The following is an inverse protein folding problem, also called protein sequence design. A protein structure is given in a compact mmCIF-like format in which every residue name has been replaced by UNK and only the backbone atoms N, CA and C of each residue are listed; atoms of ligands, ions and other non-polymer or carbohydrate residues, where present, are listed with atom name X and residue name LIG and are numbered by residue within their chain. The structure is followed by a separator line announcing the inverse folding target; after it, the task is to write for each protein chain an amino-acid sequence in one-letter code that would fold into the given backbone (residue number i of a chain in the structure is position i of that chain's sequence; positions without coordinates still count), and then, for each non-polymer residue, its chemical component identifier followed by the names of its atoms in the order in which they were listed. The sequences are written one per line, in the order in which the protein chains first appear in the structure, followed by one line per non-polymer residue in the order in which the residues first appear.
data_IF_283124346589
#
_entry.id   IF_283124346589
#
_cell.length_a   1.000
_cell.length_b   1.000
_cell.length_c   1.000
_cell.angle_alpha   90.00
_cell.angle_beta   90.00
_cell.angle_gamma   90.00
#
_symmetry.space_group_name_H-M   'P 1'
#
loop_
_entity.id
_entity.type
_entity.pdbx_description
1 polymer ?
#
# COMPACT_ATOMS: atom_id res chain seq x y z
N UNK A 1 -7.78 8.38 -15.99
CA UNK A 1 -6.64 7.92 -16.05
C UNK A 1 -6.09 7.86 -14.20
N UNK A 2 -5.18 6.88 -13.99
CA UNK A 2 -4.70 6.37 -12.67
C UNK A 2 -3.29 6.63 -13.21
N UNK A 3 -2.69 7.70 -11.91
CA UNK A 3 -0.84 7.71 -11.68
C UNK A 3 -0.64 7.19 -10.78
N UNK A 4 0.47 5.70 -11.34
CA UNK A 4 1.02 4.73 -10.11
C UNK A 4 2.72 5.91 -9.46
N UNK A 5 2.92 6.56 -8.28
CA UNK A 5 3.73 6.99 -7.80
C UNK A 5 4.52 6.27 -7.08
N UNK A 6 5.54 5.34 -7.83
CA UNK A 6 6.09 4.68 -7.71
C UNK A 6 7.12 4.71 -7.55
N UNK A 7 7.13 4.50 -6.04
CA UNK A 7 8.39 4.48 -4.97
C UNK A 7 8.85 3.84 -4.56
N UNK A 8 9.39 2.26 -5.51
CA UNK A 8 9.81 1.27 -5.21
C UNK A 8 11.56 1.18 -5.76
N UNK A 9 12.77 0.87 -5.24
CA UNK A 9 13.79 1.38 -5.75
C UNK A 9 14.12 0.69 -6.60
N UNK A 10 13.84 -0.84 -6.49
CA UNK A 10 14.49 -1.83 -7.48
C UNK A 10 13.32 -1.66 -8.56
N UNK A 11 13.90 -1.52 -10.42
CA UNK A 11 13.22 -1.91 -11.17
C UNK A 11 12.34 -3.16 -11.84
N UNK A 12 12.61 -4.28 -11.44
CA UNK A 12 11.39 -5.35 -11.27
C UNK A 12 10.48 -5.35 -10.75
N UNK A 13 10.98 -4.65 -9.65
CA UNK A 13 9.47 -4.90 -8.70
C UNK A 13 8.78 -3.80 -9.34
N UNK A 14 8.98 -2.22 -9.44
CA UNK A 14 8.26 -1.70 -10.17
C UNK A 14 7.19 -1.96 -11.48
N UNK A 15 8.27 -3.16 -11.88
CA UNK A 15 7.23 -4.12 -13.43
C UNK A 15 6.99 -4.37 -13.31
N UNK A 16 6.82 -5.26 -12.09
CA UNK A 16 5.88 -6.46 -11.45
C UNK A 16 5.05 -5.79 -10.89
N UNK A 17 4.98 -4.57 -10.48
CA UNK A 17 3.65 -4.22 -9.32
C UNK A 17 2.97 -2.93 -10.32
N UNK A 18 3.64 -2.37 -11.62
CA UNK A 18 2.43 -2.37 -12.30
C UNK A 18 2.22 -2.74 -13.26
N UNK A 19 2.55 -4.10 -13.62
CA UNK A 19 1.57 -5.33 -14.18
C UNK A 19 0.19 -6.21 -13.74
N UNK A 20 0.79 -5.53 -12.03
CA UNK A 20 -0.45 -6.51 -11.77
C UNK A 20 -1.63 -5.67 -11.49
N UNK A 21 -1.44 -4.09 -11.14
CA UNK A 21 -2.45 -2.97 -11.75
C UNK A 21 -2.92 -3.40 -12.94
N UNK A 22 -2.28 -2.96 -14.30
CA UNK A 22 -2.77 -2.41 -15.61
C UNK A 22 -3.77 -4.28 -15.72
N UNK A 23 -3.40 -5.53 -15.53
CA UNK A 23 -3.89 -6.15 -15.44
C UNK A 23 -5.44 -6.46 -14.68
N UNK A 24 -5.64 -5.86 -13.58
CA UNK A 24 -6.96 -5.62 -12.52
C UNK A 24 -7.49 -4.64 -12.77
N UNK A 25 -6.97 -3.37 -14.01
CA UNK A 25 -7.71 -1.85 -14.29
C UNK A 25 -8.08 -2.42 -15.93
N UNK A 26 -7.46 -3.20 -16.80
CA UNK A 26 -7.66 -3.13 -18.19
C UNK A 26 -8.55 -3.76 -18.19
N UNK A 27 -9.80 -3.14 -19.20
CA UNK A 27 -9.54 -2.28 -20.26
C UNK A 27 -9.47 -0.46 -19.71
N UNK A 28 -10.43 -0.25 -18.62
CA UNK A 28 -10.98 0.83 -18.29
C UNK A 28 -10.40 2.19 -17.90
N UNK A 29 -8.94 2.00 -17.72
CA UNK A 29 -8.55 3.38 -17.48
C UNK A 29 -7.00 2.76 -17.73
N UNK A 30 -6.38 4.21 -18.32
CA UNK A 30 -4.89 4.29 -19.28
C UNK A 30 -3.83 4.69 -17.43
N UNK A 31 -3.40 3.51 -17.39
CA UNK A 31 -2.15 3.56 -15.94
C UNK A 31 -0.70 4.09 -16.98
N UNK A 32 -0.05 5.18 -16.04
CA UNK A 32 1.09 5.74 -15.98
C UNK A 32 1.86 5.57 -14.92
N UNK A 33 2.87 5.50 -15.32
CA UNK A 33 3.93 5.37 -13.95
C UNK A 33 4.74 6.73 -13.88
N UNK A 34 4.97 6.97 -12.57
CA UNK A 34 5.95 8.11 -12.21
C UNK A 34 6.88 7.53 -11.09
N UNK A 35 8.10 7.02 -11.54
CA UNK A 35 8.67 6.38 -10.87
C UNK A 35 9.74 7.66 -10.12
N UNK A 36 10.60 6.94 -8.87
CA UNK A 36 11.61 7.96 -7.82
C UNK A 36 12.84 8.52 -9.31
N UNK A 37 12.65 9.89 -9.06
CA UNK A 37 13.81 10.37 -9.85
C UNK A 37 13.57 10.99 -10.90
N UNK A 38 11.98 10.57 -11.89
CA UNK A 38 11.25 11.22 -13.14
C UNK A 38 10.99 12.46 -12.72
N UNK A 39 10.52 13.19 -13.47
CA UNK A 39 10.18 14.23 -13.28
C UNK A 39 8.68 14.40 -13.54
N UNK A 40 7.72 15.55 -13.12
CA UNK A 40 6.41 14.93 -12.53
C UNK A 40 5.41 15.17 -13.49
N UNK A 41 5.96 16.14 -14.02
CA UNK A 41 5.34 16.58 -15.77
C UNK A 41 3.43 16.67 -15.22
N UNK A 42 2.73 17.16 -16.04
CA UNK A 42 1.30 17.18 -15.95
C UNK A 42 0.51 16.39 -15.18
N UNK A 43 -0.28 16.61 -13.89
CA UNK A 43 -1.03 16.02 -13.04
C UNK A 43 -2.95 15.90 -13.64
N UNK A 44 -2.73 16.91 -14.35
CA UNK A 44 -4.43 17.47 -14.76
C UNK A 44 -5.01 16.13 -15.42
N UNK A 45 -4.93 15.69 -16.04
CA UNK A 45 -5.43 14.31 -16.94
C UNK A 45 -5.97 13.62 -16.16
N UNK A 46 -5.02 12.89 -14.71
CA UNK A 46 -5.04 12.09 -13.72
C UNK A 46 -6.53 11.89 -12.55
N UNK A 47 -7.41 11.41 -12.41
CA UNK A 47 -8.34 10.92 -11.55
C UNK A 47 -8.23 10.20 -10.16
N UNK A 48 -6.92 9.64 -10.70
CA UNK A 48 -6.59 8.38 -9.48
C UNK A 48 -5.22 8.21 -9.50
N UNK A 49 -4.67 8.34 -7.84
CA UNK A 49 -3.15 7.97 -7.60
C UNK A 49 -3.25 6.61 -6.62
N UNK A 50 -1.81 5.75 -6.85
CA UNK A 50 -1.59 4.48 -6.37
C UNK A 50 -0.16 4.88 -6.21
N UNK A 51 0.02 5.13 -5.06
CA UNK A 51 1.25 5.09 -3.85
C UNK A 51 1.88 3.84 -3.79
N UNK A 52 3.00 3.06 -4.51
CA UNK A 52 3.51 1.44 -3.80
C UNK A 52 3.79 1.94 -2.96
N UNK A 53 4.51 0.52 -2.82
CA UNK A 53 4.96 0.38 -1.14
C UNK A 53 6.72 0.64 -1.40
N UNK A 54 7.66 0.05 -0.42
CA UNK A 54 8.96 1.05 -0.83
C UNK A 54 9.98 0.14 0.37
N UNK A 55 10.78 0.39 -0.26
CA UNK A 55 12.26 0.27 1.02
C UNK A 55 12.14 1.18 2.11
N UNK A 56 11.96 2.12 1.29
CA UNK A 56 12.48 3.68 2.10
C UNK A 56 11.48 3.38 3.63
N UNK A 57 12.16 4.09 4.68
CA UNK A 57 11.66 4.56 5.79
C UNK A 57 10.54 6.22 5.99
N UNK A 58 9.54 5.54 5.97
CA UNK A 58 8.29 7.00 6.25
C UNK A 58 9.08 7.65 7.55
N UNK A 59 9.59 6.85 8.72
CA UNK A 59 10.23 7.53 9.92
C UNK A 59 11.63 7.92 9.88
N UNK A 60 12.20 7.11 8.92
CA UNK A 60 13.93 8.40 8.67
C UNK A 60 13.66 9.30 7.85
N UNK A 61 12.20 9.30 6.44
CA UNK A 61 12.40 10.14 6.07
C UNK A 61 13.44 9.49 4.78
N UNK A 62 13.22 10.28 3.32
CA UNK A 62 13.92 10.29 2.48
C UNK A 62 14.25 11.61 1.39
N UNK A 63 15.20 11.39 1.11
CA UNK A 63 15.57 12.74 0.04
C UNK A 63 14.30 12.69 -0.99
N UNK A 64 13.11 12.16 -1.48
CA UNK A 64 11.98 12.12 -2.32
C UNK A 64 11.08 12.43 -1.37
N UNK A 65 10.96 12.24 -0.20
CA UNK A 65 9.81 12.61 -0.09
C UNK A 65 8.88 13.68 -0.11
N UNK A 66 10.21 15.14 0.33
CA UNK A 66 9.51 16.06 -0.55
C UNK A 66 8.07 16.26 -1.66
N UNK A 67 9.19 15.55 -2.55
CA UNK A 67 8.53 15.71 -4.22
C UNK A 67 7.19 14.38 -4.23
N UNK A 68 7.39 13.43 -3.10
CA UNK A 68 5.74 12.74 -3.06
C UNK A 68 4.70 13.49 -2.15
N UNK A 69 4.89 13.94 -1.34
CA UNK A 69 4.11 14.85 0.10
C UNK A 69 3.52 16.12 -1.95
N UNK A 70 4.15 16.97 -2.63
CA UNK A 70 4.04 17.55 -3.48
C UNK A 70 3.01 17.17 -4.80
N UNK A 71 3.24 15.59 -4.93
CA UNK A 71 1.89 14.88 -5.51
C UNK A 71 0.91 14.38 -5.10
N UNK A 72 1.01 14.12 -4.15
CA UNK A 72 -0.28 13.56 -2.92
C UNK A 72 -0.91 15.07 -2.65
N UNK A 73 -0.24 16.01 -2.53
CA UNK A 73 -1.12 17.50 -1.97
C UNK A 73 -1.62 17.91 -3.39
N UNK A 74 -1.38 17.74 -4.83
CA UNK A 74 -1.94 18.33 -5.76
C UNK A 74 -3.02 16.99 -5.91
N UNK A 75 -3.30 15.78 -5.55
CA UNK A 75 -4.52 15.44 -5.40
C UNK A 75 -5.62 15.13 -4.66
N UNK A 76 -5.08 15.63 -3.48
CA UNK A 76 -5.87 16.02 -2.55
C UNK A 76 -6.53 17.19 -2.56
N UNK A 77 -5.78 18.22 -2.89
CA UNK A 77 -6.42 19.65 -3.19
C UNK A 77 -7.31 19.70 -4.01
N UNK A 78 -7.72 18.44 -5.15
CA UNK A 78 -8.71 18.45 -5.76
C UNK A 78 -10.12 17.22 -5.62
N UNK A 79 -9.40 17.15 -4.46
CA UNK A 79 -10.57 15.70 -3.79
C UNK A 79 -10.27 14.54 -4.93
N UNK A 80 -9.10 14.17 -5.56
CA UNK A 80 -8.55 12.90 -6.50
C UNK A 80 -8.79 11.85 -5.87
N UNK A 81 -9.18 10.45 -6.28
CA UNK A 81 -8.79 9.47 -5.34
C UNK A 81 -7.55 9.32 -5.28
N UNK A 82 -6.90 8.76 -3.71
CA UNK A 82 -5.78 7.88 -3.43
C UNK A 82 -5.87 6.80 -2.87
N UNK A 83 -4.51 5.79 -2.69
CA UNK A 83 -4.87 4.83 -2.43
C UNK A 83 -3.32 4.53 -2.27
N UNK A 84 -2.88 4.52 -1.07
CA UNK A 84 -1.71 4.45 -0.49
C UNK A 84 -1.29 3.19 0.10
N UNK A 85 -0.22 1.84 -0.46
CA UNK A 85 0.00 0.38 0.07
C UNK A 85 1.19 0.70 0.55
N UNK A 86 1.65 -0.12 1.51
CA UNK A 86 2.60 -0.48 2.32
C UNK A 86 3.53 1.23 2.64
N UNK A 87 4.48 0.77 2.02
CA UNK A 87 5.24 2.76 2.28
C UNK A 87 3.96 3.46 1.69
N UNK A 88 3.52 3.47 1.17
CA UNK A 88 2.58 4.77 0.71
C UNK A 88 1.16 4.61 1.65
N UNK A 89 0.45 4.02 2.54
CA UNK A 89 -0.18 3.75 3.38
C UNK A 89 0.41 4.87 4.88
N UNK A 90 1.82 4.31 5.21
CA UNK A 90 2.26 5.42 5.72
C UNK A 90 2.78 6.61 5.39
N UNK A 91 2.90 7.05 4.58
CA UNK A 91 3.33 8.05 4.16
C UNK A 91 1.56 9.11 3.75
N UNK A 92 0.57 8.39 3.69
CA UNK A 92 -0.77 8.95 3.57
C UNK A 92 -1.04 9.53 4.59
N UNK A 93 -0.40 7.87 6.26
CA UNK A 93 -1.14 8.45 7.44
C UNK A 93 -0.07 10.07 7.48
N UNK A 94 1.34 9.81 7.67
CA UNK A 94 1.53 11.12 7.82
C UNK A 94 1.97 12.60 7.17
N UNK A 95 1.36 12.44 5.98
CA UNK A 95 0.74 13.12 5.24
C UNK A 95 -0.91 13.74 6.01
N UNK A 96 -1.43 13.17 6.54
CA UNK A 96 -2.84 13.94 6.66
C UNK A 96 -2.74 14.10 8.63
N UNK A 97 -1.77 13.62 9.02
CA UNK A 97 -1.60 13.31 11.04
C UNK A 97 -0.29 14.23 11.34
N UNK A 98 0.13 13.67 9.88
CA UNK A 98 2.06 14.31 10.57
C UNK A 98 2.71 13.16 11.23
N UNK A 99 4.03 13.51 11.86
CA UNK A 99 5.04 12.60 11.80
C UNK A 99 5.14 11.40 12.82
N UNK A 100 4.17 11.79 13.98
CA UNK A 100 3.62 10.68 15.30
C UNK A 100 3.35 9.74 14.58
N UNK A 101 1.72 10.05 13.60
CA UNK A 101 1.33 8.54 12.81
C UNK A 101 1.69 7.70 12.30
N UNK A 102 3.25 7.80 12.38
CA UNK A 102 4.04 6.47 11.76
C UNK A 102 5.11 6.50 12.80
N UNK A 103 5.53 5.33 13.56
CA UNK A 103 6.58 4.72 14.40
C UNK A 103 7.34 3.84 13.58
N UNK A 104 8.94 3.70 14.31
CA UNK A 104 9.27 2.22 13.81
C UNK A 104 8.43 1.18 14.48
N UNK A 105 8.38 0.11 14.22
CA UNK A 105 7.09 -1.03 15.14
C UNK A 105 8.11 -1.76 15.69
N UNK A 106 7.95 -1.56 17.07
CA UNK A 106 8.57 -3.14 18.11
C UNK A 106 8.58 -4.44 17.67
N UNK A 107 7.37 -5.02 16.73
CA UNK A 107 6.93 -6.40 16.38
C UNK A 107 6.85 -5.85 14.60
N UNK A 108 8.13 -5.85 13.82
CA UNK A 108 8.49 -6.16 12.46
C UNK A 108 7.40 -7.11 12.19
N UNK A 109 7.04 -6.69 10.82
CA UNK A 109 5.74 -7.95 10.77
C UNK A 109 6.32 -8.21 9.43
N UNK A 110 6.44 -9.60 8.99
CA UNK A 110 6.87 -10.28 7.45
C UNK A 110 6.02 -11.77 7.28
N UNK A 111 5.53 -11.63 5.96
CA UNK A 111 5.18 -12.89 5.98
C UNK A 111 3.36 -13.25 5.46
N UNK A 112 2.59 -13.72 5.54
CA UNK A 112 1.28 -13.74 5.76
C UNK A 112 0.30 -13.26 6.67
N UNK A 113 -0.63 -12.84 7.12
CA UNK A 113 -1.28 -11.96 7.83
C UNK A 113 -3.01 -12.55 7.97
N UNK A 114 -3.34 -13.22 8.60
CA UNK A 114 -4.97 -12.71 8.37
C UNK A 114 -5.63 -11.61 9.03
N UNK A 115 -6.78 -10.89 7.51
CA UNK A 115 -6.69 -9.38 8.16
C UNK A 115 -8.10 -9.37 7.95
N UNK A 116 -8.69 -9.19 8.64
CA UNK A 116 -10.56 -8.23 9.15
C UNK A 116 -10.66 -7.24 8.26
N UNK A 117 -11.58 -7.15 7.40
CA UNK A 117 -12.00 -6.37 6.58
C UNK A 117 -13.34 -5.58 7.01
N UNK A 118 -13.28 -4.46 7.38
CA UNK A 118 -14.96 -3.44 7.26
C UNK A 118 -15.51 -3.20 6.78
N UNK A 119 -16.15 -2.21 6.81
CA UNK A 119 -16.70 -2.01 5.74
C UNK A 119 -16.20 -0.66 4.80
N UNK A 120 -15.80 -0.49 3.66
CA UNK A 120 -15.26 0.01 2.59
C UNK A 120 -15.74 0.17 1.75
N UNK A 121 -15.59 0.80 0.27
CA UNK A 121 -15.63 0.58 -0.92
C UNK A 121 -14.58 -0.16 -1.34
N UNK A 122 -13.41 0.39 -1.09
CA UNK A 122 -12.13 -0.25 -1.61
C UNK A 122 -11.89 -2.57 -1.43
N UNK A 123 -13.01 -2.46 -0.40
CA UNK A 123 -12.95 -3.96 -0.19
C UNK A 123 -14.51 -4.42 -0.91
N UNK A 124 -15.37 -3.68 -1.74
CA UNK A 124 -16.34 -4.42 -2.11
C UNK A 124 -16.33 -5.71 -2.66
N UNK A 125 -17.38 -6.56 -2.34
CA UNK A 125 -17.61 -8.08 -2.86
C UNK A 125 -15.86 -8.62 -2.05
N UNK A 126 -15.34 -8.41 -0.72
CA UNK A 126 -14.20 -9.03 -0.46
C UNK A 126 -14.23 -9.53 0.81
N UNK A 127 -14.43 -10.57 1.73
CA UNK A 127 -14.48 -10.89 2.64
C UNK A 127 -12.77 -11.06 3.24
N UNK A 128 -12.50 -11.60 5.03
CA UNK A 128 -11.69 -11.36 5.46
C UNK A 128 -10.59 -12.48 4.79
N UNK A 129 -9.13 -11.80 4.72
CA UNK A 129 -8.88 -12.05 3.69
C UNK A 129 -7.08 -11.98 4.20
N UNK A 130 -5.92 -13.00 3.72
CA UNK A 130 -4.70 -13.32 4.04
C UNK A 130 -3.85 -12.55 3.31
N UNK A 131 -3.42 -11.31 4.12
CA UNK A 131 -2.53 -10.18 2.88
C UNK A 131 -1.05 -10.47 3.31
N UNK A 132 -0.18 -10.10 2.24
CA UNK A 132 1.27 -10.22 2.83
C UNK A 132 1.88 -9.20 3.18
N UNK A 133 2.42 -8.88 4.16
CA UNK A 133 3.03 -7.58 5.13
C UNK A 133 4.65 -7.61 5.16
N UNK A 134 5.01 -6.85 4.61
CA UNK A 134 6.96 -6.99 5.16
C UNK A 134 7.25 -5.27 5.47
N UNK A 135 7.31 -5.35 6.38
CA UNK A 135 8.09 -3.64 7.05
C UNK A 135 8.12 -3.61 8.55
N UNK A 136 8.72 -2.57 8.69
CA UNK A 136 9.86 -2.07 9.95
C UNK A 136 8.97 -0.85 10.63
N UNK A 137 8.36 -0.18 9.66
CA UNK A 137 7.42 1.06 9.93
C UNK A 137 6.08 0.41 10.19
N UNK A 138 5.16 0.82 10.93
CA UNK A 138 3.41 1.00 11.24
C UNK A 138 2.62 2.28 11.47
N UNK A 139 1.85 2.47 11.07
CA UNK A 139 0.93 3.49 11.42
C UNK A 139 0.16 3.54 13.01
N UNK A 140 0.25 3.98 13.43
CA UNK A 140 -0.25 4.33 15.14
C UNK A 140 -1.59 4.70 15.31
N UNK A 141 -1.99 5.31 16.19
CA UNK A 141 -3.08 5.76 16.47
C UNK A 141 -3.67 6.76 14.88
N UNK A 142 -4.72 6.61 14.77
CA UNK A 142 -5.33 7.47 13.49
C UNK A 142 -6.24 8.47 14.49
N UNK A 143 -6.55 9.71 14.30
CA UNK A 143 -7.12 11.10 14.84
C UNK A 143 -8.73 10.47 14.05
N UNK A 144 -9.63 11.09 15.37
CA UNK A 144 -11.17 10.91 14.48
C UNK A 144 -11.31 11.27 12.92
N UNK A 145 -10.70 11.75 12.19
CA UNK A 145 -10.57 11.88 10.93
C UNK A 145 -10.99 11.16 10.25
N UNK A 146 -10.24 9.79 10.59
CA UNK A 146 -10.03 8.40 9.65
C UNK A 146 -10.78 7.60 10.46
N UNK A 147 -11.00 6.40 9.72
CA UNK A 147 -11.70 4.81 10.07
C UNK A 147 -11.06 3.78 10.00
N UNK A 148 -10.57 2.79 10.69
CA UNK A 148 -9.93 1.89 10.75
C UNK A 148 -10.38 0.64 9.66
N UNK A 149 -10.22 0.58 8.85
CA UNK A 149 -11.05 -0.11 8.05
C UNK A 149 -10.52 -1.61 7.93
N UNK A 150 -9.42 -2.10 8.61
CA UNK A 150 -8.91 -3.33 8.20
C UNK A 150 -7.74 -3.70 9.41
N UNK A 151 -7.57 -5.04 9.82
CA UNK A 151 -6.90 -4.92 10.94
C UNK A 151 -6.45 -6.41 11.00
N UNK A 152 -5.08 -6.68 11.65
CA UNK A 152 -4.67 -8.23 11.30
C UNK A 152 -5.08 -8.69 13.08
N UNK A 153 -5.00 -9.82 12.95
CA UNK A 153 -4.95 -10.76 14.34
C UNK A 153 -4.18 -10.25 15.67
N UNK A 154 -3.63 -9.47 15.81
CA UNK A 154 -2.31 -9.03 16.52
C UNK A 154 -2.88 -7.39 17.00
N UNK A 155 -3.92 -7.06 15.97
CA UNK A 155 -4.49 -5.62 16.48
C UNK A 155 -3.78 -4.40 15.76
N UNK A 156 -2.81 -4.92 14.87
CA UNK A 156 -2.26 -3.34 13.88
C UNK A 156 -2.92 -2.79 12.80
N UNK A 157 -3.10 -1.63 12.84
CA UNK A 157 -3.83 -0.98 11.31
C UNK A 157 -3.13 -1.61 10.04
N UNK A 158 -3.95 -2.30 9.29
CA UNK A 158 -3.73 -2.57 7.86
C UNK A 158 -4.93 -2.22 7.16
N UNK A 159 -5.48 -1.05 7.49
CA UNK A 159 -6.31 -0.18 6.53
C UNK A 159 -6.87 0.67 7.08
N UNK A 160 -6.80 1.96 6.36
CA UNK A 160 -7.66 2.75 7.04
C UNK A 160 -8.20 3.76 5.92
N UNK A 161 -9.32 4.56 5.66
CA UNK A 161 -10.26 5.60 5.03
C UNK A 161 -9.49 6.82 5.96
N UNK A 162 -9.76 7.88 5.08
CA UNK A 162 -10.21 9.26 5.27
C UNK A 162 -11.78 9.37 5.26
N UNK A 163 -12.07 9.75 6.40
CA UNK A 163 -13.63 10.23 6.10
C UNK A 163 -14.25 11.08 5.30
N UNK A 164 -13.87 12.38 5.15
CA UNK A 164 -14.16 13.53 4.26
C UNK A 164 -13.10 13.73 2.71
N UNK A 165 -12.63 12.40 2.63
CA UNK A 165 -11.58 12.46 1.64
C UNK A 165 -11.69 11.34 1.11
N UNK A 166 -11.16 11.19 -0.42
CA UNK A 166 -11.40 9.88 -0.94
C UNK A 166 -9.74 9.49 -1.13
N UNK A 167 -9.35 9.07 0.27
CA UNK A 167 -8.40 8.81 0.43
C UNK A 167 -8.13 7.41 1.26
N UNK A 168 -7.64 6.27 0.86
CA UNK A 168 -7.20 4.82 0.99
C UNK A 168 -5.86 4.71 1.57
N UNK A 169 -5.60 3.94 2.57
CA UNK A 169 -4.32 2.99 2.77
C UNK A 169 -4.72 1.53 3.33
N UNK A 170 -3.65 0.66 2.95
CA UNK A 170 -3.49 -0.68 3.47
C UNK A 170 -1.91 -0.93 3.34
N UNK A 171 -1.78 -1.65 4.67
CA UNK A 171 -0.43 -2.07 4.99
C UNK A 171 0.10 -2.96 4.67
N UNK A 172 -0.93 -4.38 4.05
CA UNK A 172 -0.51 -5.17 3.26
C UNK A 172 0.09 -5.09 1.74
N UNK A 173 0.34 -6.06 1.09
CA UNK A 173 0.67 -5.86 -0.23
C UNK A 173 -0.30 -6.73 -1.01
N UNK A 174 -1.71 -6.05 -1.69
CA UNK A 174 -2.55 -6.65 -2.56
C UNK A 174 -2.12 -7.03 -3.80
N UNK A 175 -0.76 -6.54 -4.16
CA UNK A 175 -0.44 -7.12 -5.54
C UNK A 175 0.08 -8.85 -5.38
N UNK A 176 0.27 -8.84 -4.38
CA UNK A 176 1.07 -10.36 -4.10
C UNK A 176 0.06 -11.38 -3.25
N UNK A 177 0.01 -12.44 -4.63
CA UNK A 177 -0.64 -13.85 -4.51
C UNK A 177 0.32 -14.99 -3.52
N UNK A 178 -0.03 -15.79 -3.46
CA UNK A 178 0.76 -16.46 -1.93
C UNK A 178 2.33 -16.47 -2.77
N UNK A 179 2.36 -17.30 -3.88
CA UNK A 179 3.57 -17.53 -4.74
C UNK A 179 4.34 -16.29 -4.98
N UNK A 180 3.72 -15.27 -5.29
CA UNK A 180 4.24 -13.88 -5.19
C UNK A 180 4.71 -13.24 -4.51
N UNK A 181 3.98 -13.39 -3.02
CA UNK A 181 4.57 -13.01 -1.76
C UNK A 181 5.68 -14.14 -1.14
N UNK A 182 5.50 -15.13 -1.23
CA UNK A 182 6.58 -16.06 -0.89
C UNK A 182 8.08 -16.03 -1.40
N UNK A 183 8.21 -15.75 -3.26
CA UNK A 183 9.02 -15.30 -3.38
C UNK A 183 9.53 -14.33 -3.31
N UNK A 184 8.90 -13.10 -3.46
CA UNK A 184 9.16 -12.04 -2.46
C UNK A 184 9.83 -12.26 -1.15
N UNK A 185 9.75 -12.85 -0.12
CA UNK A 185 9.86 -13.05 1.12
C UNK A 185 11.61 -13.55 0.98
N UNK A 186 11.75 -14.87 0.06
CA UNK A 186 12.88 -15.97 0.31
C UNK A 186 13.83 -15.07 -0.39
N UNK A 187 13.73 -14.12 -1.07
CA UNK A 187 14.40 -13.02 -1.54
C UNK A 187 15.26 -12.26 -0.43
N UNK A 188 14.06 -11.70 -0.09
CA UNK A 188 14.77 -10.74 1.01
C UNK A 188 15.19 -11.10 2.26
N UNK A 189 15.32 -12.91 2.59
CA UNK A 189 15.89 -13.30 3.69
C UNK A 189 16.92 -14.14 3.08
N UNK A 190 17.41 -14.09 1.84
CA UNK A 190 18.44 -14.53 1.42
C UNK A 190 19.94 -13.06 1.38
N UNK A 191 18.75 -11.99 1.17
CA UNK A 191 20.20 -10.49 1.85
C UNK A 191 20.33 -10.92 3.19
N UNK A 192 19.00 -11.10 4.57
CA UNK A 192 19.10 -10.58 5.57
C UNK A 192 18.58 -11.97 6.23
N UNK A 193 19.41 -12.85 6.31
CA UNK A 193 18.81 -13.96 6.98
C UNK A 193 18.53 -13.84 8.60
N UNK A 194 19.04 -12.94 9.18
CA UNK A 194 18.44 -12.37 10.35
C UNK A 194 16.85 -11.78 10.42
N UNK A 195 16.43 -12.17 9.06
CA UNK A 195 14.89 -11.93 9.55
C UNK A 195 14.08 -12.49 9.54
N UNK A 196 14.23 -13.84 9.56
CA UNK A 196 13.97 -15.05 9.46
C UNK A 196 12.87 -15.37 11.14
N UNK A 197 13.39 -14.99 11.54
CA UNK A 197 12.67 -14.01 13.17
C UNK A 197 11.36 -13.69 13.37
N UNK A 198 10.80 -12.91 12.21
CA UNK A 198 10.03 -12.07 11.73
C UNK A 198 8.78 -12.42 11.02
N UNK A 199 9.32 -13.17 10.72
CA UNK A 199 8.49 -14.24 9.67
C UNK A 199 7.15 -14.88 10.22
N UNK A 200 6.43 -14.91 9.87
CA UNK A 200 4.95 -15.66 10.01
C UNK A 200 4.31 -16.08 8.93
N UNK A 201 3.86 -17.22 9.00
CA UNK A 201 2.26 -17.67 7.87
C UNK A 201 1.25 -18.08 8.82
N UNK A 202 -0.03 -17.16 8.45
CA UNK A 202 -0.94 -17.39 8.70
C UNK A 202 -1.52 -18.19 7.81
N UNK A 203 -1.07 -18.17 6.16
CA UNK A 203 -2.36 -18.79 5.15
C UNK A 203 -2.78 -20.03 5.68
N UNK A 204 -3.75 -20.19 5.46
CA UNK A 204 -4.39 -22.17 5.41
C UNK A 204 -4.15 -22.97 4.03
N UNK A 205 -4.39 -21.77 3.28
CA UNK A 205 -4.44 -22.54 1.88
C UNK A 205 -3.99 -21.25 0.68
N UNK A 206 -3.31 -21.79 -0.22
CA UNK A 206 -2.55 -20.42 -1.17
C UNK A 206 -3.93 -19.68 -1.96
N UNK A 207 -4.97 -20.46 -2.38
CA UNK A 207 -6.29 -19.32 -2.72
C UNK A 207 -6.64 -18.65 -1.73
N UNK A 208 -5.90 -18.65 -0.53
CA UNK A 208 -6.77 -17.37 0.33
C UNK A 208 -6.12 -16.23 0.29
N UNK A 209 -5.64 -15.80 -0.83
CA UNK A 209 -4.89 -14.68 -1.25
C UNK A 209 -5.37 -13.74 -2.48
N UNK A 210 -6.36 -15.13 -3.03
CA UNK A 210 -6.38 -15.14 -4.58
C UNK A 210 -7.04 -14.08 -4.81
N UNK A 211 -8.01 -13.12 -3.74
CA UNK A 211 -8.78 -11.94 -3.93
C UNK A 211 -8.29 -10.54 -3.94
N UNK A 212 -6.69 -10.53 -2.87
CA UNK A 212 -6.44 -9.25 -2.67
C UNK A 212 -6.22 -8.61 -3.39
N UNK A 213 -6.49 -8.74 -4.95
CA UNK A 213 -6.03 -7.85 -5.96
C UNK A 213 -7.34 -7.21 -6.80
N UNK A 214 -8.45 -7.40 -5.96
CA UNK A 214 -9.65 -6.65 -6.49
C UNK A 214 -9.62 -5.74 -5.66
N UNK A 215 -9.35 -4.97 -4.62
CA UNK A 215 -8.44 -3.85 -4.54
C UNK A 215 -8.12 -2.93 -5.09
N UNK A 216 -8.04 -3.13 -6.35
CA UNK A 216 -6.94 -2.12 -7.49
C UNK A 216 -8.85 -2.07 -8.38
N UNK A 217 -8.96 -3.10 -8.73
CA UNK A 217 -10.30 -3.10 -9.49
C UNK A 217 -11.59 -2.48 -8.63
N UNK A 218 -11.81 -2.64 -7.40
CA UNK A 218 -12.76 -1.35 -6.79
C UNK A 218 -12.16 -0.01 -6.70
N UNK A 219 -10.55 -0.34 -6.43
CA UNK A 219 -10.30 1.72 -6.08
C UNK A 219 -10.61 2.30 -7.56
N UNK A 220 -10.50 2.04 -8.69
CA UNK A 220 -10.90 2.33 -9.95
C UNK A 220 -12.06 2.70 -10.34
N UNK A 221 -13.23 2.06 -9.23
CA UNK A 221 -14.87 2.21 -9.75
C UNK A 221 -14.72 3.37 -8.60
N UNK A 222 -14.22 3.90 -7.94
CA UNK A 222 -14.47 5.17 -6.75
C UNK A 222 -13.60 5.93 -6.87
#
# INVERSE_FOLDING_TARGET
MILILNTITIEEYRQRFQSCIRDQIYPQLKVRDLSIGSETGDLGEFSHLIISGSGLSTVKGSKHEEKFMEVISHFDSKNKAILGICYGHQLLAKYLGGKQKVRKSEQPQFGFRRIALGDSALFRSMSDTYGMVAHFDEVTEIGNDFEIIARDSEGFIQGFQYKDKRIWGVQFHPEYDFFGGLASWERKIRIHPDWIKYFQNEVPSYSSTRDNNKIFANFACI
#
